data_IF_463176060454
#
_entry.id   IF_463176060454
#
_cell.length_a   1.000
_cell.length_b   1.000
_cell.length_c   1.000
_cell.angle_alpha   90.00
_cell.angle_beta   90.00
_cell.angle_gamma   90.00
#
_symmetry.space_group_name_H-M   'P 1'
#
loop_
_entity.id
_entity.type
_entity.pdbx_description
1 polymer ?
#
# COMPACT_ATOMS: atom_id res chain seq x y z
N UNK A 1 -10.89 -28.68 11.02
CA UNK A 1 -10.54 -28.47 12.92
C UNK A 1 -10.16 -27.20 13.50
N UNK A 2 -9.63 -26.18 12.06
CA UNK A 2 -9.31 -24.91 11.73
C UNK A 2 -10.93 -23.89 12.04
N UNK A 3 -11.18 -24.15 10.61
CA UNK A 3 -12.70 -23.44 10.22
C UNK A 3 -13.81 -23.73 11.51
N UNK A 4 -14.33 -25.00 11.53
CA UNK A 4 -14.90 -24.84 13.27
C UNK A 4 -14.39 -23.98 14.34
N UNK A 5 -13.11 -23.83 14.83
CA UNK A 5 -12.33 -22.72 16.09
C UNK A 5 -12.44 -21.79 15.19
N UNK A 6 -12.05 -21.22 14.00
CA UNK A 6 -12.33 -19.70 13.47
C UNK A 6 -13.99 -19.51 13.48
N UNK A 7 -14.12 -20.23 13.21
CA UNK A 7 -16.48 -19.49 13.13
C UNK A 7 -16.68 -20.03 14.15
N UNK A 8 -16.23 -20.59 15.29
CA UNK A 8 -16.95 -20.51 16.90
C UNK A 8 -16.34 -19.19 17.56
N UNK A 9 -15.49 -18.46 17.05
CA UNK A 9 -15.30 -17.25 17.87
C UNK A 9 -15.86 -15.98 17.69
N UNK A 10 -16.46 -15.08 18.76
CA UNK A 10 -17.56 -14.02 18.36
C UNK A 10 -16.26 -12.81 17.06
N UNK A 11 -17.17 -11.94 16.22
CA UNK A 11 -16.46 -11.80 15.45
C UNK A 11 -16.74 -10.42 15.47
N UNK A 12 -16.07 -9.74 15.05
CA UNK A 12 -16.40 -7.87 14.79
C UNK A 12 -15.67 -7.51 13.78
N UNK A 13 -16.13 -7.05 13.35
CA UNK A 13 -16.71 -6.00 11.81
C UNK A 13 -15.98 -4.66 12.04
N UNK A 14 -15.42 -3.75 11.68
CA UNK A 14 -15.38 -2.68 12.03
C UNK A 14 -14.55 -1.74 10.52
N UNK A 15 -14.69 -0.62 10.39
CA UNK A 15 -13.53 0.09 9.70
C UNK A 15 -14.21 1.87 10.13
N UNK A 16 -12.80 2.13 10.19
CA UNK A 16 -12.27 3.54 10.97
C UNK A 16 -12.51 4.77 9.67
N UNK A 17 -13.25 5.61 9.96
CA UNK A 17 -12.90 6.79 9.52
C UNK A 17 -12.08 7.94 10.05
N UNK A 18 -11.43 8.55 8.76
CA UNK A 18 -10.44 9.49 9.45
C UNK A 18 -10.15 10.44 8.63
N UNK A 19 -9.99 11.57 9.48
CA UNK A 19 -9.09 13.01 8.96
C UNK A 19 -7.91 12.62 7.68
N UNK A 20 -8.83 13.39 6.54
CA UNK A 20 -7.76 13.33 5.15
C UNK A 20 -8.24 14.68 4.32
N UNK A 21 -6.85 14.81 3.79
CA UNK A 21 -7.10 16.07 2.82
C UNK A 21 -6.37 15.88 1.36
N UNK A 22 -6.27 17.04 0.90
CA UNK A 22 -5.21 16.81 -0.63
C UNK A 22 -4.09 16.25 -1.05
N UNK A 23 -3.19 16.46 0.23
CA UNK A 23 -2.16 16.72 0.45
C UNK A 23 -1.77 15.19 1.70
N UNK A 24 -2.69 14.92 2.42
CA UNK A 24 -2.67 13.99 3.56
C UNK A 24 -3.48 13.21 2.80
N UNK A 25 -2.91 12.05 2.55
CA UNK A 25 -3.86 11.01 2.02
C UNK A 25 -3.35 9.81 1.84
N UNK A 26 -4.25 8.20 1.81
CA UNK A 26 -3.41 7.08 1.33
C UNK A 26 -2.80 6.97 -0.42
N UNK A 27 -3.83 8.27 -1.03
CA UNK A 27 -3.29 8.11 -2.20
C UNK A 27 -1.51 8.65 -2.98
N UNK A 28 -1.36 9.22 -1.72
CA UNK A 28 -0.02 9.90 -1.67
C UNK A 28 0.81 9.10 -0.58
N UNK A 29 0.59 8.72 0.35
CA UNK A 29 0.79 8.08 1.66
C UNK A 29 0.50 6.65 1.65
N UNK A 30 1.87 5.63 2.00
CA UNK A 30 1.69 4.53 2.57
C UNK A 30 0.48 4.61 3.86
N UNK A 31 -0.13 3.47 4.59
CA UNK A 31 -0.82 3.21 5.59
C UNK A 31 0.33 3.65 6.82
N UNK A 32 1.42 3.29 7.32
CA UNK A 32 2.89 3.48 8.31
C UNK A 32 2.49 5.02 8.07
N UNK A 33 2.92 5.71 6.47
CA UNK A 33 3.04 7.33 7.02
C UNK A 33 2.05 8.24 7.58
N UNK A 34 0.86 7.51 6.92
CA UNK A 34 -0.57 7.90 7.31
C UNK A 34 -0.92 8.33 8.75
N UNK A 35 -0.61 7.19 9.38
CA UNK A 35 -0.83 6.30 10.28
C UNK A 35 -0.34 6.97 11.80
N UNK A 36 1.19 7.31 11.13
CA UNK A 36 1.93 8.12 12.06
C UNK A 36 2.50 9.73 11.94
N UNK A 37 1.53 9.90 10.88
CA UNK A 37 1.81 11.67 10.70
C UNK A 37 0.86 12.22 11.71
N UNK A 38 1.49 13.54 12.24
CA UNK A 38 0.69 14.26 13.03
C UNK A 38 -0.81 15.01 13.13
N UNK A 39 -0.95 15.03 11.87
CA UNK A 39 -2.58 15.07 11.23
C UNK A 39 -3.19 13.57 10.72
N UNK A 40 -2.87 12.96 11.50
CA UNK A 40 -3.72 11.94 11.97
C UNK A 40 -4.73 11.68 12.39
N UNK A 41 -6.28 11.77 12.29
CA UNK A 41 -6.83 11.74 13.70
C UNK A 41 -8.15 10.89 13.19
N UNK A 42 -8.68 10.44 13.94
CA UNK A 42 -10.08 9.25 14.03
C UNK A 42 -11.20 9.97 14.00
N UNK A 43 -12.22 10.50 13.13
CA UNK A 43 -13.76 10.57 12.87
C UNK A 43 -14.49 9.88 14.29
N UNK A 44 -14.09 8.95 13.85
CA UNK A 44 -15.28 7.93 14.44
C UNK A 44 -14.70 6.03 13.54
N UNK A 45 -15.30 5.43 14.36
CA UNK A 45 -15.44 3.86 13.91
C UNK A 45 -16.75 3.18 13.86
N UNK A 46 -16.95 2.25 12.90
CA UNK A 46 -18.68 1.27 12.88
C UNK A 46 -17.82 0.07 13.22
N UNK A 47 -18.67 -0.55 14.53
CA UNK A 47 -18.76 -1.55 14.93
C UNK A 47 -19.82 -2.83 14.93
N UNK A 48 -19.43 -3.66 14.20
CA UNK A 48 -20.75 -4.83 14.33
C UNK A 48 -20.53 -5.85 14.79
N UNK A 49 -21.00 -6.21 15.89
CA UNK A 49 -20.54 -7.98 16.45
C UNK A 49 -21.67 -9.09 16.16
N UNK A 50 -20.89 -9.66 15.82
CA UNK A 50 -21.28 -10.88 14.66
C UNK A 50 -22.56 -10.45 13.70
N UNK A 51 -23.93 -10.83 13.87
CA UNK A 51 -24.95 -10.66 13.42
C UNK A 51 -25.65 -9.46 14.04
N UNK A 52 -25.88 -8.93 14.87
CA UNK A 52 -25.85 -7.80 15.87
C UNK A 52 -26.19 -6.61 14.47
N UNK A 53 -26.69 -5.24 14.97
CA UNK A 53 -26.85 -3.80 14.38
C UNK A 53 -25.38 -3.59 14.55
N UNK A 54 -25.47 -2.70 13.89
CA UNK A 54 -23.67 -1.85 13.29
C UNK A 54 -23.75 -0.65 14.08
N UNK A 55 -23.11 -0.06 14.99
CA UNK A 55 -22.97 1.15 15.68
C UNK A 55 -21.97 1.85 15.43
N UNK A 56 -22.07 3.16 15.19
CA UNK A 56 -21.34 4.41 14.62
C UNK A 56 -20.69 4.90 15.97
N UNK A 57 -19.42 4.85 16.51
CA UNK A 57 -18.88 5.32 17.41
C UNK A 57 -18.04 6.06 17.01
N UNK A 58 -18.43 8.10 17.92
CA UNK A 58 -17.32 9.08 17.40
C UNK A 58 -16.69 9.33 18.08
N UNK A 59 -15.64 9.98 17.60
CA UNK A 59 -14.34 10.73 17.90
C UNK A 59 -14.06 10.58 19.59
N UNK A 60 -15.17 10.80 20.52
CA UNK A 60 -15.00 11.11 21.57
C UNK A 60 -14.80 9.82 22.43
N UNK A 61 -15.68 8.88 21.90
CA UNK A 61 -15.95 7.58 22.80
C UNK A 61 -15.36 6.41 21.65
N UNK A 62 -14.36 6.58 20.86
CA UNK A 62 -13.80 5.49 19.98
C UNK A 62 -12.99 4.54 20.63
N UNK A 63 -12.07 5.45 21.62
CA UNK A 63 -10.72 4.80 22.00
C UNK A 63 -11.12 4.05 23.47
N UNK A 64 -12.28 4.96 24.07
CA UNK A 64 -12.92 3.90 25.34
C UNK A 64 -13.69 2.63 24.50
N UNK A 65 -14.27 2.49 23.94
CA UNK A 65 -15.04 1.18 23.07
C UNK A 65 -13.90 0.40 22.74
N UNK A 66 -12.86 1.10 21.54
CA UNK A 66 -11.62 -0.12 21.25
C UNK A 66 -11.63 -0.62 22.35
N UNK A 67 -10.75 0.01 23.50
CA UNK A 67 -10.00 -0.52 24.64
C UNK A 67 -11.02 -1.82 25.62
N UNK A 68 -12.33 -1.21 25.01
CA UNK A 68 -13.31 -2.19 26.06
C UNK A 68 -13.84 -3.53 25.67
N UNK A 69 -13.00 -3.63 24.31
CA UNK A 69 -12.91 -5.13 23.40
C UNK A 69 -12.24 -5.92 23.93
N UNK A 70 -12.77 -7.40 23.77
CA UNK A 70 -11.54 -8.63 24.43
C UNK A 70 -10.94 -8.68 23.39
N UNK A 71 -10.20 -8.26 22.18
CA UNK A 71 -9.33 -8.39 21.02
C UNK A 71 -8.95 -9.83 21.09
N UNK A 72 -8.41 -9.84 22.59
CA UNK A 72 -7.91 -11.50 22.70
C UNK A 72 -8.58 -13.04 22.12
N UNK A 73 -9.75 -12.87 22.31
CA UNK A 73 -10.80 -13.74 22.38
C UNK A 73 -11.91 -13.29 20.69
N UNK A 74 -11.47 -12.41 19.91
CA UNK A 74 -12.79 -12.16 19.23
C UNK A 74 -11.59 -12.16 17.72
N UNK A 75 -12.40 -12.46 16.37
CA UNK A 75 -12.27 -12.26 15.44
C UNK A 75 -12.42 -11.01 14.64
N UNK A 76 -11.33 -10.32 14.08
CA UNK A 76 -11.20 -8.90 13.35
C UNK A 76 -11.47 -9.28 11.96
N UNK A 77 -12.88 -8.99 11.36
CA UNK A 77 -13.11 -8.73 10.10
C UNK A 77 -13.03 -7.35 9.46
N UNK A 78 -12.19 -7.16 8.42
CA UNK A 78 -12.30 -5.53 7.66
C UNK A 78 -12.03 -5.85 6.27
N UNK A 79 -12.60 -5.12 5.42
CA UNK A 79 -12.25 -5.12 4.22
C UNK A 79 -10.78 -4.30 3.51
N UNK A 80 -9.76 -5.13 3.31
CA UNK A 80 -8.31 -4.63 3.46
C UNK A 80 -7.68 -4.08 4.73
N UNK A 81 -7.67 -5.49 5.46
CA UNK A 81 -7.52 -5.34 6.93
C UNK A 81 -5.95 -4.30 7.20
N UNK A 82 -5.23 -4.08 6.46
CA UNK A 82 -3.68 -3.29 6.97
C UNK A 82 -4.11 -1.62 7.00
N UNK A 83 -5.34 -1.57 6.91
CA UNK A 83 -5.58 0.06 7.12
C UNK A 83 -5.67 -0.52 8.93
N UNK A 84 -6.95 -0.30 8.77
CA UNK A 84 -8.20 -0.28 10.28
C UNK A 84 -6.68 -1.53 11.13
N UNK A 85 -6.57 -2.72 10.62
CA UNK A 85 -5.85 -3.71 11.35
C UNK A 85 -4.23 -2.82 12.15
N UNK A 86 -3.74 -1.92 11.35
CA UNK A 86 -2.50 -1.43 11.64
C UNK A 86 -3.11 -0.27 12.78
N UNK A 87 -4.39 0.85 11.96
CA UNK A 87 -4.54 1.18 13.86
C UNK A 87 -5.44 0.91 15.14
N UNK A 88 -5.37 -0.29 14.72
CA UNK A 88 -5.76 -1.14 16.23
C UNK A 88 -4.28 -1.40 16.97
N UNK A 89 -3.45 -1.54 16.31
CA UNK A 89 -2.38 -2.61 16.70
C UNK A 89 -1.32 -1.23 17.19
N UNK A 90 -1.06 -0.18 16.72
CA UNK A 90 -0.06 0.48 16.24
C UNK A 90 -0.77 2.34 17.09
N UNK A 91 -2.20 2.24 16.81
CA UNK A 91 -2.63 3.59 17.49
C UNK A 91 -2.94 3.19 18.71
N UNK A 92 -4.21 2.48 18.68
CA UNK A 92 -4.56 1.85 19.97
C UNK A 92 -4.07 0.68 20.60
N UNK A 93 -2.92 -0.21 20.36
CA UNK A 93 -2.23 -0.77 20.73
C UNK A 93 -3.15 -1.96 21.23
N UNK A 94 -3.94 -2.55 20.87
CA UNK A 94 -4.82 -3.74 20.65
C UNK A 94 -4.93 -4.46 19.49
N UNK A 95 -4.81 -6.08 19.97
CA UNK A 95 -4.97 -7.15 19.14
C UNK A 95 -5.71 -8.18 18.70
N UNK A 96 -6.57 -8.33 17.46
CA UNK A 96 -7.02 -9.23 17.95
C UNK A 96 -7.10 -11.04 17.46
N UNK A 97 -7.49 -11.66 18.25
CA UNK A 97 -7.18 -13.37 18.04
C UNK A 97 -6.88 -13.81 16.65
N UNK A 98 -7.80 -13.40 15.73
CA UNK A 98 -7.43 -13.59 15.01
C UNK A 98 -7.72 -12.33 13.11
N UNK A 99 -7.53 -12.40 12.21
CA UNK A 99 -7.66 -11.30 10.92
C UNK A 99 -8.45 -12.44 9.50
N UNK A 100 -9.08 -11.61 9.86
CA UNK A 100 -10.19 -12.05 8.24
C UNK A 100 -10.00 -10.66 7.42
N UNK A 101 -9.43 -10.62 6.18
CA UNK A 101 -9.69 -9.92 5.18
C UNK A 101 -10.02 -10.09 3.83
N UNK A 102 -11.56 -9.86 3.73
CA UNK A 102 -12.76 -9.87 2.77
C UNK A 102 -11.84 -8.85 1.32
N UNK A 103 -11.35 -7.90 1.14
CA UNK A 103 -10.03 -7.88 -0.24
C UNK A 103 -9.51 -9.07 -0.35
N UNK A 104 -8.49 -9.53 0.40
CA UNK A 104 -7.81 -10.71 0.62
C UNK A 104 -8.02 -11.79 -0.03
N UNK A 105 -9.49 -12.48 0.39
CA UNK A 105 -10.42 -13.50 0.19
C UNK A 105 -10.90 -13.46 -1.34
N UNK A 106 -11.08 -11.93 -1.57
CA UNK A 106 -11.51 -11.44 -2.83
C UNK A 106 -10.61 -11.71 -4.39
N UNK A 107 -9.37 -10.97 -3.58
CA UNK A 107 -8.24 -11.70 -4.35
C UNK A 107 -7.80 -13.16 -4.77
N UNK A 108 -8.02 -14.20 -3.58
CA UNK A 108 -7.52 -15.25 -4.00
C UNK A 108 -8.60 -15.65 -5.25
N UNK A 109 -10.07 -15.75 -5.04
CA UNK A 109 -11.07 -15.99 -5.89
C UNK A 109 -11.10 -15.45 -7.39
N UNK A 110 -10.56 -14.04 -7.44
CA UNK A 110 -10.35 -13.31 -8.84
C UNK A 110 -9.35 -12.47 -8.22
N UNK A 111 -8.24 -12.75 -9.30
CA UNK A 111 -7.17 -12.59 -8.88
C UNK A 111 -6.96 -11.30 -10.28
N UNK A 112 -7.90 -11.54 -10.95
CA UNK A 112 -7.62 -10.30 -12.39
C UNK A 112 -8.33 -9.35 -11.83
N UNK A 113 -9.59 -9.05 -11.07
CA UNK A 113 -10.59 -8.41 -10.76
C UNK A 113 -10.15 -7.10 -9.44
N UNK A 114 -10.78 -6.16 -9.97
CA UNK A 114 -10.97 -5.37 -8.47
C UNK A 114 -11.36 -6.12 -7.36
N UNK A 115 -10.48 -6.02 -6.18
CA UNK A 115 -11.03 -6.20 -5.13
C UNK A 115 -11.49 -5.34 -4.17
N UNK A 116 -11.97 -4.08 -4.34
CA UNK A 116 -12.23 -3.32 -4.00
C UNK A 116 -13.88 -3.36 -3.09
N UNK A 117 -14.39 -3.03 -2.03
CA UNK A 117 -15.69 -2.95 -1.36
C UNK A 117 -16.64 -2.61 -2.90
N UNK A 118 -16.67 -1.62 -3.16
CA UNK A 118 -17.32 -1.45 -4.29
C UNK A 118 -17.49 -2.11 -5.55
N UNK A 119 -16.48 -2.61 -5.93
CA UNK A 119 -16.09 -3.59 -7.15
C UNK A 119 -17.07 -5.46 -6.71
N UNK A 120 -16.41 -5.78 -5.63
CA UNK A 120 -16.80 -6.84 -4.56
C UNK A 120 -18.38 -6.90 -4.26
N UNK A 121 -18.91 -5.85 -3.78
CA UNK A 121 -20.56 -5.88 -4.12
C UNK A 121 -21.31 -5.77 -5.13
N UNK A 122 -20.53 -5.13 -6.34
CA UNK A 122 -21.43 -5.43 -7.26
C UNK A 122 -21.30 -6.91 -8.13
N UNK A 123 -20.11 -7.55 -7.90
CA UNK A 123 -19.57 -9.32 -8.08
C UNK A 123 -20.65 -9.94 -7.35
N UNK A 124 -21.06 -9.20 -5.83
CA UNK A 124 -21.46 -10.84 -5.08
C UNK A 124 -23.00 -10.47 -5.37
N UNK A 125 -23.53 -9.39 -5.28
CA UNK A 125 -24.96 -8.73 -5.83
C UNK A 125 -25.18 -8.32 -6.79
N UNK A 126 -25.14 -8.51 -8.41
CA UNK A 126 -25.13 -7.80 -9.19
C UNK A 126 -26.36 -6.84 -9.66
N UNK A 127 -27.68 -7.69 -8.74
CA UNK A 127 -29.17 -7.30 -9.03
C UNK A 127 -29.57 -6.36 -7.99
N UNK A 128 -28.85 -6.21 -6.71
CA UNK A 128 -29.60 -5.78 -5.49
C UNK A 128 -28.39 -4.29 -5.31
N UNK A 129 -29.26 -3.33 -5.38
CA UNK A 129 -29.11 -1.65 -5.85
C UNK A 129 -28.78 -1.34 -4.24
N UNK A 130 -29.48 -2.03 -3.12
CA UNK A 130 -29.43 -1.60 -2.00
C UNK A 130 -27.81 -2.09 -0.96
N UNK A 131 -26.89 -3.22 -2.32
CA UNK A 131 -25.52 -3.42 -1.63
C UNK A 131 -24.68 -2.64 -2.32
N UNK A 132 -24.67 -1.60 -2.60
CA UNK A 132 -23.93 -0.63 -3.19
C UNK A 132 -23.32 0.39 -1.95
N UNK A 133 -22.44 0.64 -2.21
CA UNK A 133 -21.11 1.56 -1.28
C UNK A 133 -21.53 2.67 -2.13
N UNK A 134 -21.52 3.55 -0.79
CA UNK A 134 -22.20 5.34 -0.82
C UNK A 134 -20.77 5.50 -1.97
N UNK A 135 -20.90 7.57 -1.36
CA UNK A 135 -19.63 8.08 -1.54
C UNK A 135 -19.89 9.44 -1.06
N UNK A 136 -20.62 9.63 0.28
CA UNK A 136 -20.53 10.68 0.85
C UNK A 136 -19.62 10.82 1.66
N UNK A 137 -18.01 10.13 1.93
CA UNK A 137 -16.79 10.59 2.73
C UNK A 137 -16.38 11.64 2.04
N UNK A 138 -16.34 11.91 0.64
CA UNK A 138 -16.18 13.05 -0.47
C UNK A 138 -15.89 14.37 0.04
N UNK A 139 -17.11 14.60 0.95
CA UNK A 139 -18.09 15.86 1.42
C UNK A 139 -17.46 16.00 2.44
N UNK A 140 -16.24 14.81 3.48
CA UNK A 140 -15.97 15.97 4.12
C UNK A 140 -14.36 15.86 4.66
N UNK A 141 -13.63 15.93 3.32
CA UNK A 141 -12.23 16.52 2.55
C UNK A 141 -11.93 17.29 3.06
N UNK A 142 -10.84 17.30 4.05
CA UNK A 142 -10.23 18.48 5.10
C UNK A 142 -10.61 19.37 5.80
N UNK A 143 -11.67 18.68 6.71
CA UNK A 143 -12.64 18.83 7.79
C UNK A 143 -11.83 18.67 8.92
N UNK A 144 -11.30 18.51 9.67
CA UNK A 144 -10.45 18.45 10.97
C UNK A 144 -11.10 17.83 11.89
N UNK A 145 -11.88 18.86 12.29
CA UNK A 145 -13.40 18.69 13.13
C UNK A 145 -14.81 18.63 12.70
N UNK A 146 -15.42 17.81 12.63
CA UNK A 146 -16.90 17.43 12.24
C UNK A 146 -17.88 18.28 12.87
N UNK A 147 -18.73 18.89 12.19
CA UNK A 147 -20.55 19.62 12.69
C UNK A 147 -21.20 18.02 12.89
N UNK A 148 -21.81 17.79 13.84
CA UNK A 148 -23.04 16.65 14.00
C UNK A 148 -23.65 16.27 13.03
N UNK A 149 -24.16 17.32 12.22
CA UNK A 149 -24.89 16.99 10.68
C UNK A 149 -23.54 16.20 9.65
N UNK A 150 -22.44 16.29 9.82
CA UNK A 150 -21.30 15.63 9.09
C UNK A 150 -20.59 14.30 9.75
N UNK A 151 -20.65 14.35 11.27
CA UNK A 151 -20.12 12.94 11.40
C UNK A 151 -21.32 11.69 11.81
N UNK A 152 -23.04 12.09 11.28
CA UNK A 152 -23.83 11.65 11.14
C UNK A 152 -23.64 11.45 9.68
N UNK A 153 -24.08 11.72 8.87
CA UNK A 153 -23.45 11.23 7.40
C UNK A 153 -22.12 10.79 7.50
N UNK A 154 -20.95 10.72 8.12
CA UNK A 154 -19.52 9.86 7.75
C UNK A 154 -20.09 8.23 9.10
N UNK A 155 -20.97 8.71 10.27
CA UNK A 155 -21.09 7.53 10.86
C UNK A 155 -22.82 6.44 10.30
N UNK A 156 -23.29 7.05 9.06
CA UNK A 156 -23.78 6.39 8.22
C UNK A 156 -23.41 5.71 7.29
N UNK A 157 -22.07 6.35 6.55
CA UNK A 157 -21.40 6.05 5.58
C UNK A 157 -20.52 4.59 6.07
N UNK A 158 -19.87 4.89 7.02
CA UNK A 158 -19.24 3.27 8.05
C UNK A 158 -20.17 2.35 8.41
N UNK A 159 -21.37 2.38 8.61
CA UNK A 159 -22.09 1.78 9.12
C UNK A 159 -22.71 0.37 8.02
N UNK A 160 -22.91 1.67 6.81
CA UNK A 160 -22.87 1.00 5.30
C UNK A 160 -21.69 0.33 5.09
N UNK A 161 -20.51 0.73 4.96
CA UNK A 161 -19.25 -0.07 4.62
C UNK A 161 -18.93 -1.26 5.46
N UNK A 162 -19.15 -1.19 6.97
CA UNK A 162 -19.33 -2.78 8.01
C UNK A 162 -20.29 -3.21 7.77
N UNK A 163 -21.82 -2.99 7.40
CA UNK A 163 -22.41 -4.01 7.23
C UNK A 163 -22.41 -5.19 5.30
N UNK A 164 -22.02 -4.41 4.85
CA UNK A 164 -21.37 -5.08 3.18
C UNK A 164 -20.53 -5.78 3.60
N UNK A 165 -19.37 -5.13 4.43
CA UNK A 165 -18.54 -5.69 4.66
C UNK A 165 -18.49 -7.47 5.17
N UNK A 166 -19.73 -6.78 6.09
CA UNK A 166 -19.91 -8.13 7.10
C UNK A 166 -20.96 -9.24 6.45
N UNK A 167 -21.65 -8.88 5.38
CA UNK A 167 -22.49 -9.38 4.77
C UNK A 167 -21.62 -10.07 3.03
N UNK A 168 -20.18 -9.44 2.78
CA UNK A 168 -19.32 -10.08 2.13
C UNK A 168 -18.50 -10.91 2.36
N UNK A 169 -18.45 -11.18 3.62
CA UNK A 169 -17.73 -12.16 4.22
C UNK A 169 -18.41 -12.94 4.42
N UNK A 170 -19.72 -13.10 4.95
CA UNK A 170 -20.73 -14.25 5.25
C UNK A 170 -20.90 -15.43 3.88
N UNK A 171 -20.81 -14.48 2.32
CA UNK A 171 -20.59 -15.37 1.25
C UNK A 171 -19.53 -15.61 1.01
N UNK A 172 -18.29 -15.35 1.28
CA UNK A 172 -16.89 -15.67 0.59
C UNK A 172 -16.44 -16.66 1.70
N UNK A 173 -16.92 -16.06 3.34
CA UNK A 173 -15.94 -17.29 3.58
C UNK A 173 -16.80 -18.95 3.82
N UNK A 174 -17.97 -19.15 2.61
CA UNK A 174 -18.34 -20.43 2.31
C UNK A 174 -17.26 -21.17 1.67
N UNK A 175 -17.05 -22.30 2.29
CA UNK A 175 -15.73 -23.07 1.27
C UNK A 175 -15.06 -22.52 0.85
N UNK A 176 -14.50 -21.42 1.61
CA UNK A 176 -12.94 -20.92 1.40
C UNK A 176 -11.81 -21.54 2.13
N UNK A 177 -11.09 -22.17 1.88
CA UNK A 177 -10.01 -23.36 2.78
C UNK A 177 -9.22 -22.65 3.80
N UNK A 178 -9.15 -23.66 4.90
CA UNK A 178 -9.03 -23.34 5.92
C UNK A 178 -7.25 -22.47 6.10
N UNK A 179 -6.59 -23.75 4.74
CA UNK A 179 -5.21 -22.84 5.12
C UNK A 179 -4.91 -21.73 4.42
N UNK A 180 -5.83 -21.26 3.13
CA UNK A 180 -5.95 -19.77 2.75
C UNK A 180 -6.08 -18.96 3.67
N UNK A 181 -7.15 -19.09 4.91
CA UNK A 181 -7.20 -18.10 6.13
C UNK A 181 -6.28 -17.90 6.95
N UNK A 182 -5.24 -19.40 7.07
CA UNK A 182 -4.14 -18.90 7.71
C UNK A 182 -3.25 -17.89 7.11
N UNK A 183 -2.84 -17.98 5.67
CA UNK A 183 -2.23 -17.26 5.25
C UNK A 183 -2.49 -15.66 5.06
N UNK A 184 -3.97 -15.34 5.02
CA UNK A 184 -4.61 -14.32 5.33
C UNK A 184 -4.57 -13.64 6.69
N UNK A 185 -4.59 -14.60 7.85
CA UNK A 185 -4.24 -14.08 8.87
C UNK A 185 -2.58 -13.58 9.46
N UNK A 186 -1.99 -14.14 8.65
CA UNK A 186 -0.49 -14.64 9.00
C UNK A 186 0.20 -13.12 8.02
N UNK A 187 -0.05 -13.22 6.81
CA UNK A 187 -0.34 -12.12 5.94
C UNK A 187 -0.61 -10.48 6.79
N UNK A 188 -1.56 -10.49 7.14
CA UNK A 188 -2.20 -9.39 8.09
C UNK A 188 -1.20 -8.83 9.42
N UNK A 189 -0.68 -10.11 10.12
CA UNK A 189 -0.20 -9.86 11.25
C UNK A 189 1.13 -9.34 11.16
N UNK A 190 1.40 -9.93 9.56
CA UNK A 190 3.07 -9.37 9.11
C UNK A 190 3.57 -7.82 9.22
N UNK A 191 1.95 -7.32 8.98
CA UNK A 191 1.85 -6.08 8.34
C UNK A 191 1.43 -4.87 9.73
N UNK A 192 0.19 -5.66 10.75
CA UNK A 192 0.08 -4.93 11.54
C UNK A 192 0.70 -5.31 12.84
N UNK A 193 1.17 -6.71 12.79
CA UNK A 193 1.92 -6.76 14.25
C UNK A 193 3.55 -7.58 13.86
N UNK A 194 4.83 -6.08 13.11
CA UNK A 194 5.91 -6.34 12.62
C UNK A 194 6.58 -6.74 13.69
N UNK A 195 7.18 -7.70 13.39
CA UNK A 195 8.52 -8.41 14.23
C UNK A 195 9.87 -8.21 13.72
N UNK A 196 9.96 -8.06 12.26
CA UNK A 196 11.21 -7.93 11.56
C UNK A 196 11.57 -6.60 12.00
N UNK A 197 13.07 -6.41 12.22
CA UNK A 197 13.88 -5.56 12.98
C UNK A 197 14.66 -4.64 11.80
N UNK A 198 14.74 -3.30 11.89
CA UNK A 198 16.08 -2.97 10.85
C UNK A 198 16.69 -2.12 11.27
N UNK A 199 18.47 -3.09 10.54
CA UNK A 199 19.18 -2.24 10.87
C UNK A 199 19.74 -0.91 10.68
N UNK A 200 18.92 -0.41 11.15
CA UNK A 200 18.81 1.42 10.33
C UNK A 200 20.11 1.88 9.82
N UNK A 201 21.42 1.67 11.32
CA UNK A 201 22.70 1.95 10.69
C UNK A 201 23.22 1.85 9.52
N UNK A 202 23.10 0.25 9.10
CA UNK A 202 23.56 -0.04 8.11
C UNK A 202 23.06 -0.06 6.19
N UNK A 203 21.30 0.22 6.80
CA UNK A 203 20.65 0.35 6.09
C UNK A 203 21.13 1.66 5.34
N UNK A 204 21.04 2.88 6.44
CA UNK A 204 21.95 4.31 5.82
C UNK A 204 22.78 4.28 5.20
N UNK A 205 23.72 3.37 5.71
CA UNK A 205 25.17 3.61 5.26
C UNK A 205 25.28 2.98 3.90
N UNK A 206 24.10 1.53 3.33
CA UNK A 206 23.90 1.28 2.52
C UNK A 206 23.52 2.49 1.40
N UNK A 207 22.24 3.06 1.82
CA UNK A 207 21.48 4.02 0.75
C UNK A 207 22.61 5.11 0.65
N UNK A 208 23.63 5.57 1.75
CA UNK A 208 24.48 6.59 1.60
C UNK A 208 25.30 6.37 0.29
N UNK A 209 25.70 5.24 0.26
CA UNK A 209 26.85 4.12 -0.38
C UNK A 209 26.61 4.13 -2.06
N UNK A 210 25.22 4.27 -2.11
CA UNK A 210 24.82 3.82 -3.67
C UNK A 210 24.56 5.63 -4.15
N UNK A 211 24.11 6.16 -3.17
CA UNK A 211 23.94 8.02 -4.06
C UNK A 211 25.32 8.59 -3.98
N UNK A 212 26.65 8.36 -3.50
CA UNK A 212 28.14 8.38 -3.98
C UNK A 212 28.33 7.51 -5.04
N UNK A 213 28.01 6.31 -4.95
CA UNK A 213 28.57 5.24 -6.12
C UNK A 213 27.68 6.27 -7.33
N UNK A 214 26.49 6.26 -7.26
CA UNK A 214 26.02 7.13 -8.29
C UNK A 214 26.47 8.71 -8.83
N UNK A 215 26.92 9.16 -7.94
CA UNK A 215 27.08 10.60 -8.28
C UNK A 215 29.09 10.46 -8.58
N UNK A 216 29.66 9.63 -8.38
CA UNK A 216 31.30 9.59 -8.72
C UNK A 216 31.27 9.03 -9.85
N UNK A 217 29.89 8.25 -10.47
CA UNK A 217 29.77 7.91 -11.49
C UNK A 217 29.62 8.64 -12.76
N UNK A 218 28.55 10.23 -12.47
CA UNK A 218 27.75 10.97 -12.89
C UNK A 218 29.49 12.12 -12.68
N UNK A 219 29.81 12.20 -12.17
CA UNK A 219 31.33 13.16 -12.08
C UNK A 219 32.51 12.56 -12.88
N UNK A 220 32.58 11.13 -13.10
CA UNK A 220 33.54 10.89 -13.70
C UNK A 220 32.61 10.35 -15.92
N UNK A 221 31.43 10.63 -15.75
CA UNK A 221 31.83 10.50 -16.94
C UNK A 221 31.26 12.15 -18.03
N UNK A 222 31.65 13.26 -17.17
CA UNK A 222 31.87 14.36 -17.57
C UNK A 222 30.95 15.19 -17.82
N UNK A 223 29.45 14.63 -18.20
CA UNK A 223 27.94 15.14 -18.51
C UNK A 223 27.01 15.35 -16.39
N UNK A 224 25.94 16.32 -17.02
CA UNK A 224 25.05 16.03 -16.20
C UNK A 224 23.79 15.15 -16.07
N UNK A 225 23.41 14.95 -14.36
CA UNK A 225 22.49 13.87 -14.40
C UNK A 225 21.14 14.05 -15.35
N UNK A 226 21.39 15.31 -15.59
CA UNK A 226 20.05 15.37 -16.15
C UNK A 226 19.77 15.20 -18.03
N UNK A 227 21.35 14.92 -18.43
CA UNK A 227 21.52 14.58 -20.04
C UNK A 227 21.53 13.22 -19.63
N UNK A 228 21.62 12.80 -18.95
CA UNK A 228 22.01 11.09 -18.13
C UNK A 228 20.70 10.38 -17.78
N UNK A 229 19.40 11.07 -17.44
CA UNK A 229 18.31 10.69 -17.15
C UNK A 229 17.51 10.82 -18.07
N UNK A 230 16.94 11.93 -19.24
CA UNK A 230 16.66 11.51 -20.61
C UNK A 230 17.16 10.85 -21.76
N UNK A 231 16.10 10.00 -22.69
CA UNK A 231 16.72 9.27 -23.73
C UNK A 231 16.60 10.40 -24.86
N UNK A 232 16.17 11.22 -25.05
CA UNK A 232 16.41 12.09 -26.45
C UNK A 232 17.65 13.05 -25.86
N UNK A 233 18.14 13.59 -24.69
CA UNK A 233 19.01 14.62 -24.36
C UNK A 233 20.22 13.60 -24.42
N UNK A 234 20.79 11.99 -24.20
CA UNK A 234 21.55 11.26 -23.90
C UNK A 234 21.51 10.97 -25.70
N UNK A 235 20.67 10.71 -25.90
CA UNK A 235 20.50 10.37 -27.74
C UNK A 235 21.36 11.24 -28.40
N UNK A 236 21.01 12.78 -28.49
CA UNK A 236 21.90 13.81 -28.76
C UNK A 236 23.36 13.95 -28.19
N UNK A 237 23.67 13.78 -27.41
CA UNK A 237 25.10 13.52 -26.82
C UNK A 237 26.13 12.91 -27.36
N UNK A 238 25.20 11.15 -27.77
CA UNK A 238 25.48 10.29 -28.52
C UNK A 238 25.93 10.45 -29.81
N UNK A 239 25.12 11.29 -30.26
CA UNK A 239 24.71 11.23 -32.07
C UNK A 239 26.11 12.81 -32.25
N UNK A 240 26.06 13.92 -31.39
CA UNK A 240 26.92 14.49 -31.19
C UNK A 240 28.55 14.36 -31.24
N UNK A 241 28.69 13.05 -30.54
CA UNK A 241 29.93 12.45 -30.53
C UNK A 241 30.09 11.54 -31.68
N UNK A 242 29.41 11.63 -32.40
CA UNK A 242 29.44 10.39 -33.84
C UNK A 242 29.22 9.21 -33.73
N UNK A 243 28.28 9.38 -32.91
CA UNK A 243 27.74 7.83 -33.16
C UNK A 243 26.52 7.29 -33.14
N UNK A 244 25.99 6.53 -34.01
CA UNK A 244 24.80 5.75 -34.41
C UNK A 244 23.66 5.78 -33.32
N UNK A 245 22.77 6.41 -32.68
CA UNK A 245 21.61 6.47 -31.73
C UNK A 245 21.03 4.62 -31.69
N UNK A 246 21.35 3.67 -30.89
CA UNK A 246 20.60 2.50 -30.90
C UNK A 246 19.14 2.44 -30.99
N UNK A 247 18.29 2.01 -31.54
CA UNK A 247 16.83 2.18 -31.78
C UNK A 247 16.02 0.86 -31.28
N UNK A 248 14.78 0.76 -31.13
CA UNK A 248 14.13 -0.49 -30.79
C UNK A 248 12.54 -0.24 -31.09
N UNK A 249 11.81 -1.33 -31.04
CA UNK A 249 10.38 -0.94 -31.31
C UNK A 249 10.06 -1.08 -30.39
N UNK A 250 8.69 -0.17 -30.00
CA UNK A 250 8.04 -0.24 -28.66
C UNK A 250 7.10 -1.18 -28.74
N UNK A 251 7.17 -2.30 -27.60
CA UNK A 251 5.55 -3.05 -27.28
C UNK A 251 4.75 -2.52 -27.30
N UNK A 252 4.63 -1.17 -26.81
CA UNK A 252 3.11 -0.67 -26.73
C UNK A 252 3.00 0.32 -27.28
N UNK A 253 3.83 1.05 -28.18
CA UNK A 253 3.20 1.87 -29.23
C UNK A 253 3.42 1.57 -30.89
N UNK A 254 4.53 0.38 -30.66
CA UNK A 254 4.84 -0.06 -32.35
C UNK A 254 5.81 1.00 -32.67
N UNK A 255 6.25 2.02 -32.49
CA UNK A 255 6.98 3.31 -32.67
C UNK A 255 8.22 2.60 -32.71
N UNK A 256 9.42 3.41 -33.44
CA UNK A 256 11.26 3.39 -33.05
C UNK A 256 11.36 3.95 -31.67
N UNK A 257 12.07 3.43 -30.85
CA UNK A 257 12.51 4.28 -29.76
C UNK A 257 13.79 4.45 -29.22
N UNK A 258 14.44 5.06 -28.69
CA UNK A 258 16.01 5.14 -27.96
C UNK A 258 15.86 3.99 -27.12
N UNK A 259 16.98 2.95 -27.71
CA UNK A 259 17.29 1.60 -27.12
C UNK A 259 18.47 2.07 -26.14
N UNK A 260 18.32 2.24 -25.04
CA UNK A 260 19.52 2.67 -23.90
C UNK A 260 19.21 2.13 -22.53
N UNK A 261 18.32 1.31 -22.62
CA UNK A 261 18.24 0.35 -21.06
C UNK A 261 19.39 -0.86 -20.73
N UNK A 262 19.54 -0.82 -19.47
CA UNK A 262 20.82 -1.87 -19.10
C UNK A 262 20.37 -2.96 -19.76
N UNK A 263 19.44 -3.78 -20.28
CA UNK A 263 18.48 -4.38 -20.69
C UNK A 263 18.94 -4.83 -22.24
N UNK A 264 18.62 -3.56 -23.10
CA UNK A 264 18.87 -3.02 -24.39
C UNK A 264 20.11 -3.84 -25.18
N UNK A 265 19.64 -4.61 -25.94
CA UNK A 265 21.02 -5.68 -26.59
C UNK A 265 21.70 -4.52 -27.91
N UNK A 266 20.61 -3.55 -28.10
CA UNK A 266 21.52 -2.38 -29.38
C UNK A 266 22.80 -1.20 -28.04
N UNK A 267 22.02 -1.28 -27.01
CA UNK A 267 22.95 -0.65 -25.52
C UNK A 267 23.78 -1.47 -25.71
N UNK A 268 24.52 -2.55 -25.41
CA UNK A 268 25.36 -3.22 -25.28
C UNK A 268 26.28 -3.01 -26.63
N UNK A 269 25.81 -3.74 -27.33
CA UNK A 269 26.98 -3.59 -28.20
C UNK A 269 27.21 -2.24 -28.75
N UNK A 270 26.57 -0.97 -28.41
CA UNK A 270 27.21 0.65 -28.50
C UNK A 270 28.07 0.27 -27.48
N UNK A 271 28.11 0.08 -26.40
CA UNK A 271 28.62 0.34 -25.17
C UNK A 271 30.17 -0.93 -25.57
N UNK A 272 29.95 -2.10 -26.71
CA UNK A 272 31.09 -2.82 -26.83
C UNK A 272 32.03 -2.08 -28.26
N UNK A 273 31.05 -1.42 -29.15
CA UNK A 273 31.94 -0.67 -30.39
C UNK A 273 32.58 0.60 -29.50
N UNK A 274 32.31 1.07 -28.51
CA UNK A 274 33.03 2.51 -28.25
C UNK A 274 33.05 2.46 -26.44
N UNK A 275 34.11 1.00 -26.91
CA UNK A 275 34.87 1.27 -24.83
C UNK A 275 35.16 2.22 -24.45
N UNK A 276 35.61 3.32 -25.12
CA UNK A 276 36.62 4.31 -24.47
C UNK A 276 35.62 5.55 -24.20
N UNK A 277 34.26 5.22 -24.15
CA UNK A 277 32.84 6.09 -23.43
C UNK A 277 32.32 5.26 -22.23
N UNK A 278 32.99 4.04 -21.50
CA UNK A 278 32.57 3.58 -20.73
C UNK A 278 31.83 4.27 -19.58
N UNK A 279 32.65 5.46 -19.04
CA UNK A 279 32.03 6.19 -18.25
C UNK A 279 31.10 6.44 -18.06
N UNK A 280 30.60 6.97 -19.77
CA UNK A 280 29.20 7.62 -19.97
C UNK A 280 27.84 6.46 -19.78
N UNK A 281 28.82 5.42 -20.02
CA UNK A 281 27.81 4.11 -20.40
C UNK A 281 27.49 4.09 -19.03
N UNK A 282 28.27 3.75 -18.09
CA UNK A 282 27.93 3.45 -16.19
C UNK A 282 27.12 4.69 -15.87
N UNK A 283 27.67 5.46 -15.69
CA UNK A 283 26.58 6.70 -15.12
C UNK A 283 25.24 6.55 -15.70
N UNK A 284 24.86 6.78 -17.00
CA UNK A 284 23.71 6.23 -17.56
C UNK A 284 22.99 5.45 -16.93
N UNK A 285 23.35 3.87 -16.57
CA UNK A 285 22.80 2.98 -16.04
C UNK A 285 22.59 3.39 -14.81
N UNK A 286 23.70 4.01 -13.94
CA UNK A 286 23.54 4.32 -12.62
C UNK A 286 22.21 5.18 -12.30
N UNK A 287 22.21 6.25 -13.20
CA UNK A 287 21.03 7.46 -13.02
C UNK A 287 19.91 6.43 -13.37
N UNK A 288 19.98 5.66 -14.33
CA UNK A 288 18.26 4.81 -15.13
C UNK A 288 18.12 3.52 -13.91
N UNK A 289 18.94 3.39 -13.30
CA UNK A 289 18.52 2.06 -12.40
C UNK A 289 18.98 2.62 -11.14
N UNK A 290 18.10 3.11 -10.55
CA UNK A 290 18.11 3.57 -8.67
C UNK A 290 17.29 2.50 -8.00
N UNK A 291 17.25 1.32 -8.31
CA UNK A 291 16.35 -0.01 -7.44
C UNK A 291 16.37 0.10 -6.48
N UNK A 292 17.85 -0.23 -5.88
CA UNK A 292 18.94 -0.48 -4.60
C UNK A 292 18.72 1.30 -3.62
N UNK A 293 18.88 2.18 -4.08
CA UNK A 293 18.68 3.47 -3.82
C UNK A 293 17.41 3.49 -3.34
N UNK A 294 16.63 3.29 -4.13
CA UNK A 294 15.22 3.73 -3.74
C UNK A 294 14.13 2.76 -2.76
N UNK A 295 14.55 1.35 -2.99
CA UNK A 295 14.24 0.25 -1.59
C UNK A 295 14.93 0.56 -0.72
N UNK A 296 15.93 1.02 -0.57
CA UNK A 296 16.91 0.90 1.07
C UNK A 296 16.20 2.02 1.82
N UNK A 297 16.03 3.11 0.90
CA UNK A 297 14.93 4.76 1.33
C UNK A 297 13.61 4.39 1.65
N UNK A 298 12.83 3.13 1.11
CA UNK A 298 11.35 2.84 1.24
C UNK A 298 11.51 2.03 2.81
N UNK A 299 13.10 1.15 2.88
CA UNK A 299 13.01 0.66 3.90
C UNK A 299 12.81 1.46 5.28
N UNK A 300 14.20 2.35 5.22
CA UNK A 300 14.31 3.35 6.36
C UNK A 300 13.06 4.26 6.34
N UNK A 301 12.63 4.59 5.30
CA UNK A 301 11.04 5.84 5.88
C UNK A 301 9.85 5.05 6.26
N UNK A 302 9.82 3.25 6.16
CA UNK A 302 8.86 2.44 6.93
C UNK A 302 9.35 1.61 8.38
N UNK A 303 10.57 2.31 8.65
CA UNK A 303 10.36 1.86 9.83
C UNK A 303 10.03 2.55 10.97
N UNK A 304 9.01 1.52 11.91
CA UNK A 304 8.92 2.59 13.30
C UNK A 304 10.26 2.78 14.33
N UNK A 305 9.45 3.42 15.15
CA UNK A 305 9.87 4.24 16.12
C UNK A 305 10.74 3.04 17.10
N UNK A 306 9.88 1.95 17.14
CA UNK A 306 10.59 0.88 17.71
C UNK A 306 11.37 0.00 17.00
N UNK A 307 11.79 0.71 16.06
CA UNK A 307 12.76 0.07 14.70
C UNK A 307 12.23 -1.45 14.20
N UNK A 308 10.96 -1.98 14.17
CA UNK A 308 10.70 -3.03 13.68
C UNK A 308 9.93 -2.28 12.26
N UNK A 309 9.75 -3.17 11.11
CA UNK A 309 8.96 -2.97 9.76
C UNK A 309 7.69 -3.68 9.07
N UNK A 310 6.71 -2.98 9.11
CA UNK A 310 5.61 -3.72 8.67
C UNK A 310 5.99 -4.02 7.27
N UNK A 311 5.27 -5.68 7.01
CA UNK A 311 5.35 -5.86 5.77
C UNK A 311 3.80 -6.85 4.87
N UNK A 312 3.57 -6.99 4.13
CA UNK A 312 4.32 -6.33 2.61
C UNK A 312 4.52 -4.80 2.64
N UNK A 313 5.39 -4.46 2.00
CA UNK A 313 5.51 -3.02 2.03
C UNK A 313 5.03 -2.54 0.65
#
# INVERSE_FOLDING_TARGET
MLQEAVLNYPKITLDFETYYDKDFSLNKLTTVEYVNDPRFKVWGVGIKYNNSSTEWYSEDITKDVIEGIDWENNVLICHNIMFDGYILTRHFGVKPKFYIDTAAISRSRWPHESASLKALAVRLWPKDERMRKGEELITCMGIEDLSPEQDETIGNYCIQDVDLTYAAYEKLIKNFPEDELKIVDMTARMFTEPVLYVDAKKLDEFHESEIDQALELIENSGTEREVLASNQKFGRLVEDMGMTIPLKTSPTTGKMIEAFSKNDKAFHQLQEMYPEHKNLWDARIAVKSRIAETRAKRFIDATHDDGTISVPL
#
